data_IF_062862715242
#
_entry.id   IF_062862715242
#
_cell.length_a   1.000
_cell.length_b   1.000
_cell.length_c   1.000
_cell.angle_alpha   90.00
_cell.angle_beta   90.00
_cell.angle_gamma   90.00
#
_symmetry.space_group_name_H-M   'P 1'
#
loop_
_entity.id
_entity.type
_entity.pdbx_description
1 polymer ?
#
# COMPACT_ATOMS: atom_id res chain seq x y z
N UNK A 1 -15.45 -0.41 -4.73
CA UNK A 1 -14.95 -1.16 -5.71
C UNK A 1 -14.87 -1.25 -7.00
N UNK A 2 -13.90 -1.47 -7.94
CA UNK A 2 -14.14 -0.97 -9.40
C UNK A 2 -14.61 -2.72 -10.06
N UNK A 3 -15.72 -2.04 -10.94
CA UNK A 3 -16.07 -3.21 -11.78
C UNK A 3 -15.86 -2.86 -12.77
N UNK A 4 -14.64 -2.82 -13.34
CA UNK A 4 -13.81 -2.36 -14.96
C UNK A 4 -15.17 -3.99 -15.78
N UNK A 5 -15.35 -3.62 -16.92
CA UNK A 5 -15.90 -5.00 -17.62
C UNK A 5 -15.66 -6.33 -17.27
N UNK A 6 -16.78 -6.88 -16.65
CA UNK A 6 -16.29 -8.14 -15.68
C UNK A 6 -14.86 -9.29 -16.12
N UNK A 7 -14.25 -8.89 -15.49
CA UNK A 7 -13.05 -9.02 -15.08
C UNK A 7 -12.56 -10.43 -15.62
N UNK A 8 -13.79 -11.03 -14.95
CA UNK A 8 -13.37 -12.43 -15.88
C UNK A 8 -12.73 -12.62 -17.66
N UNK A 9 -13.97 -11.90 -18.21
CA UNK A 9 -13.45 -12.19 -19.69
C UNK A 9 -11.97 -11.23 -20.28
N UNK A 10 -11.73 -10.36 -19.29
CA UNK A 10 -9.97 -9.73 -19.57
C UNK A 10 -8.94 -10.55 -19.18
N UNK A 11 -9.34 -11.19 -18.15
CA UNK A 11 -8.64 -12.00 -17.36
C UNK A 11 -7.85 -13.52 -18.40
N UNK A 12 -8.84 -13.65 -18.96
CA UNK A 12 -9.06 -15.03 -20.17
C UNK A 12 -7.87 -14.75 -21.02
N UNK A 13 -7.85 -13.48 -21.47
CA UNK A 13 -7.22 -12.98 -22.33
C UNK A 13 -5.55 -12.51 -22.22
N UNK A 14 -5.66 -12.19 -20.78
CA UNK A 14 -4.09 -11.98 -20.24
C UNK A 14 -3.76 -13.24 -19.97
N UNK A 15 -4.26 -14.28 -19.36
CA UNK A 15 -3.61 -15.19 -19.31
C UNK A 15 -2.76 -16.31 -20.53
N UNK A 16 -3.89 -15.87 -22.10
CA UNK A 16 -3.58 -16.39 -23.08
C UNK A 16 -1.93 -15.59 -23.64
N UNK A 17 -2.04 -14.31 -23.23
CA UNK A 17 -0.42 -13.78 -23.81
C UNK A 17 0.49 -14.36 -22.62
N UNK A 18 0.13 -14.68 -21.28
CA UNK A 18 0.88 -14.95 -20.57
C UNK A 18 1.54 -16.27 -20.75
N UNK A 19 0.85 -17.33 -21.89
CA UNK A 19 1.00 -18.81 -21.94
C UNK A 19 1.53 -18.29 -23.70
N UNK A 20 1.81 -16.84 -24.39
CA UNK A 20 3.10 -16.88 -25.09
C UNK A 20 1.96 -16.85 -26.49
N UNK A 21 0.80 -16.48 -26.52
CA UNK A 21 0.11 -15.67 -27.79
C UNK A 21 0.33 -14.36 -27.95
N UNK A 22 0.46 -13.37 -28.86
CA UNK A 22 1.17 -12.01 -28.97
C UNK A 22 -0.15 -10.91 -28.55
N UNK A 23 0.97 -10.08 -27.72
CA UNK A 23 -0.22 -9.09 -27.16
C UNK A 23 -0.60 -7.89 -28.19
N UNK A 24 -0.76 -8.44 -29.30
CA UNK A 24 -1.67 -7.53 -30.03
C UNK A 24 -3.03 -7.84 -30.72
N UNK A 25 -3.59 -8.93 -29.38
CA UNK A 25 -5.13 -9.14 -29.39
C UNK A 25 -5.77 -8.06 -28.99
N UNK A 26 -4.81 -6.87 -27.56
CA UNK A 26 -5.62 -6.13 -27.04
C UNK A 26 -4.49 -5.00 -27.32
N UNK A 27 -3.40 -5.08 -27.52
CA UNK A 27 -2.60 -3.89 -27.11
C UNK A 27 -1.98 -3.36 -28.33
N UNK A 28 -1.42 -2.57 -29.03
CA UNK A 28 -0.74 -1.96 -30.06
C UNK A 28 0.63 -1.63 -29.33
N UNK A 29 0.82 -1.83 -28.20
CA UNK A 29 2.57 -2.50 -27.88
C UNK A 29 2.85 -3.93 -26.95
N UNK A 30 3.59 -4.46 -26.87
CA UNK A 30 4.38 -5.37 -26.62
C UNK A 30 4.16 -5.42 -25.25
N UNK A 31 3.57 -6.63 -24.45
CA UNK A 31 3.51 -6.62 -22.92
C UNK A 31 4.82 -7.00 -22.33
N UNK A 32 5.44 -6.25 -21.81
CA UNK A 32 6.55 -6.53 -20.85
C UNK A 32 6.65 -7.14 -20.12
N UNK A 33 6.06 -7.44 -18.99
CA UNK A 33 5.75 -7.64 -17.69
C UNK A 33 4.49 -7.57 -17.29
N UNK A 34 4.02 -8.41 -16.18
CA UNK A 34 2.76 -8.31 -15.44
C UNK A 34 2.82 -8.08 -14.03
N UNK A 35 1.59 -7.16 -13.57
CA UNK A 35 1.34 -6.91 -11.95
C UNK A 35 0.53 -7.97 -11.89
N UNK A 36 0.61 -8.43 -10.25
CA UNK A 36 0.10 -9.45 -10.21
C UNK A 36 -0.97 -8.47 -8.88
N UNK A 37 -2.37 -8.66 -9.37
CA UNK A 37 -3.00 -8.31 -8.61
C UNK A 37 -3.48 -8.89 -7.15
N UNK A 38 -3.89 -7.68 -6.06
CA UNK A 38 -4.14 -9.10 -4.81
C UNK A 38 -5.68 -9.36 -5.03
N UNK A 39 -6.44 -8.78 -6.10
CA UNK A 39 -8.10 -9.57 -6.40
C UNK A 39 -7.69 -10.68 -7.09
N UNK A 40 -8.50 -11.55 -6.78
CA UNK A 40 -8.47 -13.12 -7.29
C UNK A 40 -9.60 -13.40 -8.26
N UNK A 41 -9.52 -13.92 -9.47
CA UNK A 41 -10.44 -14.53 -10.49
C UNK A 41 -10.39 -16.46 -10.88
N UNK A 42 -11.09 -17.16 -10.19
CA UNK A 42 -11.36 -18.51 -10.38
C UNK A 42 -10.24 -18.94 -8.86
N UNK A 43 -9.39 -18.15 -7.83
CA UNK A 43 -8.94 -18.48 -6.53
C UNK A 43 -7.49 -18.32 -7.21
N UNK A 44 -7.51 -17.88 -8.52
CA UNK A 44 -5.54 -17.37 -8.94
C UNK A 44 -5.79 -15.48 -8.84
N UNK A 45 -4.50 -14.75 -8.57
CA UNK A 45 -4.38 -13.59 -8.37
C UNK A 45 -4.37 -13.29 -9.75
N UNK A 46 -4.80 -12.36 -9.99
CA UNK A 46 -5.44 -11.86 -11.74
C UNK A 46 -3.97 -10.92 -12.28
N UNK A 47 -3.66 -11.20 -13.26
CA UNK A 47 -2.64 -10.48 -14.19
C UNK A 47 -2.90 -9.21 -14.21
N UNK A 48 -2.14 -8.05 -14.94
CA UNK A 48 -2.32 -6.96 -15.34
C UNK A 48 -1.09 -6.95 -16.62
N UNK A 49 -1.63 -6.78 -17.63
CA UNK A 49 -0.32 -6.32 -18.67
C UNK A 49 0.67 -4.95 -18.23
N UNK A 50 1.42 -5.12 -18.47
CA UNK A 50 2.58 -3.55 -18.05
C UNK A 50 3.22 -3.73 -19.55
N UNK A 51 3.06 -2.52 -20.02
CA UNK A 51 3.64 -1.36 -21.50
C UNK A 51 4.75 -1.07 -21.00
N UNK A 52 5.09 -0.17 -22.27
CA UNK A 52 6.20 0.48 -22.04
C UNK A 52 5.23 2.17 -21.50
N UNK A 53 4.45 2.54 -22.15
CA UNK A 53 3.77 3.62 -21.85
C UNK A 53 3.32 3.79 -20.05
N UNK A 54 2.89 2.11 -19.64
CA UNK A 54 2.73 1.95 -17.90
C UNK A 54 3.79 2.33 -17.46
N UNK A 55 4.93 1.75 -17.61
CA UNK A 55 6.22 1.80 -17.13
C UNK A 55 6.38 3.69 -16.88
N UNK A 56 6.07 4.36 -18.03
CA UNK A 56 6.30 6.01 -18.23
C UNK A 56 5.38 6.27 -16.93
N UNK A 57 4.50 5.80 -16.89
CA UNK A 57 3.34 6.12 -15.41
C UNK A 57 4.09 6.07 -14.22
N UNK A 58 4.99 5.15 -13.83
CA UNK A 58 5.43 5.16 -12.66
C UNK A 58 6.38 6.15 -11.96
N UNK A 59 6.92 6.92 -12.92
CA UNK A 59 7.87 8.24 -12.59
C UNK A 59 7.14 9.66 -12.03
N UNK A 60 5.43 9.32 -12.34
CA UNK A 60 4.56 10.43 -11.96
C UNK A 60 4.02 10.40 -10.37
N UNK A 61 4.15 8.86 -10.40
CA UNK A 61 3.35 8.37 -9.04
C UNK A 61 4.35 8.42 -7.79
N UNK A 62 5.86 7.67 -8.19
CA UNK A 62 6.89 7.29 -7.32
C UNK A 62 7.14 8.50 -6.44
N UNK A 63 7.22 9.79 -6.52
CA UNK A 63 6.96 10.71 -5.37
C UNK A 63 5.72 11.09 -4.29
N UNK A 64 4.98 10.41 -4.76
CA UNK A 64 3.75 9.95 -3.96
C UNK A 64 3.33 8.91 -3.08
N UNK A 65 4.54 7.56 -3.90
CA UNK A 65 4.62 6.51 -3.23
C UNK A 65 5.61 7.04 -2.02
N UNK A 66 7.27 7.48 -2.52
CA UNK A 66 8.31 7.44 -1.36
C UNK A 66 7.82 8.83 -1.17
N UNK A 67 7.69 8.65 -0.01
CA UNK A 67 8.12 10.36 0.54
C UNK A 67 9.70 10.54 0.59
N UNK A 68 10.49 9.03 0.33
CA UNK A 68 12.03 8.78 1.18
C UNK A 68 12.51 7.95 0.38
N UNK A 69 13.65 8.90 0.01
CA UNK A 69 15.22 8.97 -0.16
C UNK A 69 16.09 9.16 -1.32
N UNK A 70 16.17 10.05 -1.65
CA UNK A 70 16.87 10.71 -2.60
C UNK A 70 18.31 9.95 -2.41
N UNK A 71 18.89 8.69 -3.23
CA UNK A 71 19.94 7.83 -3.61
C UNK A 71 20.51 9.06 -4.87
N UNK A 72 21.57 9.67 -4.07
CA UNK A 72 23.01 10.29 -4.71
C UNK A 72 22.51 10.88 -5.88
N UNK A 73 22.95 11.88 -6.41
CA UNK A 73 23.46 12.37 -7.56
C UNK A 73 22.33 13.28 -8.51
N UNK A 74 20.87 12.81 -8.73
CA UNK A 74 20.33 13.99 -9.42
C UNK A 74 19.19 15.12 -8.93
N UNK A 75 19.77 16.07 -8.90
CA UNK A 75 19.29 17.20 -8.52
C UNK A 75 17.30 17.42 -9.28
N UNK A 76 16.90 16.92 -8.44
CA UNK A 76 15.29 17.03 -8.68
C UNK A 76 14.40 18.05 -8.19
N UNK A 77 14.70 18.83 -9.07
CA UNK A 77 13.88 20.22 -8.97
C UNK A 77 11.93 19.99 -8.57
N UNK A 78 11.52 18.63 -8.29
CA UNK A 78 10.18 18.54 -8.53
C UNK A 78 9.94 18.12 -6.82
N UNK A 79 10.83 17.80 -5.86
CA UNK A 79 11.19 18.09 -4.43
C UNK A 79 10.44 19.48 -3.91
N UNK A 80 10.85 20.03 -4.49
CA UNK A 80 10.52 21.62 -4.60
C UNK A 80 8.86 22.16 -4.66
N UNK A 81 8.12 20.85 -5.22
CA UNK A 81 6.31 21.37 -5.72
C UNK A 81 5.86 20.60 -4.52
N UNK A 82 6.42 19.68 -4.08
CA UNK A 82 5.65 18.98 -2.41
C UNK A 82 5.74 20.13 -1.22
N UNK A 83 6.51 20.23 -1.20
CA UNK A 83 7.38 21.65 -0.08
C UNK A 83 5.67 22.42 0.05
N UNK A 84 5.17 22.67 -0.12
CA UNK A 84 3.59 24.01 -0.43
C UNK A 84 2.48 23.07 0.35
N UNK A 85 2.49 21.68 -0.23
CA UNK A 85 1.30 20.81 -0.18
C UNK A 85 2.05 20.11 1.02
N UNK A 86 2.53 19.93 1.73
CA UNK A 86 3.07 19.03 2.88
C UNK A 86 4.06 20.28 3.69
N UNK A 87 2.72 20.83 4.52
CA UNK A 87 3.83 21.74 6.27
C UNK A 87 3.92 20.97 7.23
N UNK A 88 5.36 19.97 6.33
CA UNK A 88 6.26 19.45 7.52
C UNK A 88 7.43 20.42 6.68
N UNK A 89 8.06 21.22 8.56
CA UNK A 89 8.55 22.01 8.23
C UNK A 89 10.24 21.02 7.86
N UNK A 90 11.33 21.98 7.13
CA UNK A 90 12.42 21.76 6.72
C UNK A 90 12.90 20.16 6.87
N UNK A 91 12.52 19.63 5.64
CA UNK A 91 12.40 18.01 5.31
C UNK A 91 13.92 18.63 4.69
N UNK A 92 14.96 19.42 4.77
CA UNK A 92 15.70 19.35 4.06
C UNK A 92 17.14 18.05 4.80
N UNK A 93 17.10 17.19 5.35
CA UNK A 93 18.25 15.89 5.37
C UNK A 93 17.14 14.49 5.11
N UNK A 94 18.44 14.04 4.89
CA UNK A 94 17.72 12.81 4.36
C UNK A 94 16.61 12.07 5.42
N UNK A 95 15.47 11.90 5.06
CA UNK A 95 14.74 11.07 5.82
C UNK A 95 14.74 9.66 5.70
N UNK A 96 14.70 8.60 6.72
CA UNK A 96 14.90 7.79 7.02
C UNK A 96 13.73 7.24 7.37
N UNK A 97 12.96 6.31 6.93
CA UNK A 97 11.84 5.56 6.91
C UNK A 97 11.83 3.77 7.09
N UNK A 98 11.15 3.81 8.41
CA UNK A 98 10.71 2.71 8.34
C UNK A 98 9.44 1.96 7.93
N UNK A 99 9.32 1.06 6.32
CA UNK A 99 8.59 0.48 5.61
C UNK A 99 8.25 -0.59 5.96
N UNK A 100 7.64 -1.72 6.18
CA UNK A 100 7.21 -3.20 6.47
C UNK A 100 7.07 -3.18 4.91
N UNK A 101 7.62 -4.10 4.52
CA UNK A 101 7.09 -4.41 3.03
C UNK A 101 7.10 -5.69 3.24
N UNK A 102 6.31 -6.70 2.57
CA UNK A 102 5.84 -8.10 2.46
C UNK A 102 5.36 -8.03 0.77
N UNK A 103 6.85 -8.30 0.20
CA UNK A 103 6.70 -8.55 -1.16
C UNK A 103 6.67 -10.09 -1.64
N UNK A 104 5.85 -10.38 -2.85
CA UNK A 104 6.02 -11.83 -3.00
C UNK A 104 7.20 -11.78 -4.19
N UNK A 105 7.95 -13.11 -4.08
CA UNK A 105 8.82 -13.26 -5.25
C UNK A 105 8.52 -13.19 -6.52
N UNK A 106 9.01 -12.42 -7.40
CA UNK A 106 8.70 -12.64 -8.98
C UNK A 106 8.99 -13.58 -9.51
N UNK A 107 7.45 -14.46 -10.17
CA UNK A 107 7.40 -15.48 -10.49
C UNK A 107 7.15 -15.24 -12.28
N UNK A 108 7.77 -16.28 -12.98
CA UNK A 108 8.42 -16.38 -14.10
C UNK A 108 6.62 -16.98 -14.85
N UNK A 109 6.23 -15.96 -15.86
CA UNK A 109 5.10 -17.13 -16.37
C UNK A 109 5.45 -17.90 -17.92
N UNK A 110 4.78 -18.45 -18.05
CA UNK A 110 5.39 -19.51 -19.35
C UNK A 110 5.77 -19.43 -20.60
N UNK A 111 5.35 -17.85 -20.50
CA UNK A 111 6.35 -17.38 -22.21
C UNK A 111 7.44 -16.38 -21.33
N UNK A 112 8.11 -16.68 -20.20
CA UNK A 112 9.02 -16.29 -19.99
C UNK A 112 9.29 -14.38 -19.09
N UNK A 113 7.87 -14.03 -18.90
CA UNK A 113 7.24 -12.86 -18.66
C UNK A 113 7.72 -13.00 -17.39
N UNK A 114 8.11 -11.63 -15.95
CA UNK A 114 8.25 -11.64 -15.58
C UNK A 114 6.51 -11.34 -15.09
N UNK A 115 6.10 -11.45 -13.40
CA UNK A 115 4.81 -11.37 -12.74
C UNK A 115 4.84 -10.96 -11.36
N UNK A 116 5.00 -9.77 -10.78
CA UNK A 116 5.57 -9.06 -9.86
C UNK A 116 3.96 -8.04 -9.78
N UNK A 117 4.51 -8.15 -8.18
CA UNK A 117 3.21 -7.37 -7.10
C UNK A 117 3.58 -5.84 -7.53
N UNK A 118 2.87 -5.01 -7.54
CA UNK A 118 2.89 -3.92 -8.27
C UNK A 118 3.63 -2.37 -7.36
N UNK A 119 3.77 -2.73 -6.09
CA UNK A 119 4.47 -2.12 -5.36
C UNK A 119 5.87 -2.44 -5.01
N UNK A 120 6.67 -3.60 -5.27
CA UNK A 120 7.72 -4.24 -5.41
C UNK A 120 9.34 -3.58 -5.98
N UNK A 121 8.89 -2.19 -7.00
CA UNK A 121 9.75 -1.67 -7.59
C UNK A 121 10.92 -1.26 -6.76
N UNK A 122 11.52 -2.14 -5.64
CA UNK A 122 12.45 -1.53 -5.08
C UNK A 122 13.11 -2.80 -4.20
N UNK A 123 14.14 -3.14 -5.00
CA UNK A 123 15.27 -4.37 -4.17
C UNK A 123 15.65 -3.95 -3.20
N UNK A 124 15.24 -4.46 -1.77
CA UNK A 124 15.98 -4.82 -0.97
C UNK A 124 15.93 -6.03 -0.68
N UNK A 125 17.47 -6.92 -0.85
CA UNK A 125 17.57 -8.67 -0.39
C UNK A 125 16.68 -9.03 0.77
N UNK A 126 16.61 -8.47 1.81
CA UNK A 126 15.75 -9.11 2.89
C UNK A 126 14.21 -8.75 2.60
N UNK A 127 13.65 -7.91 1.80
CA UNK A 127 12.25 -7.94 1.37
C UNK A 127 11.97 -8.62 0.67
N UNK A 128 12.37 -9.48 -0.32
CA UNK A 128 12.43 -10.47 -0.97
C UNK A 128 12.51 -11.74 -0.55
N UNK A 129 13.57 -12.06 1.14
CA UNK A 129 13.15 -13.43 1.67
C UNK A 129 11.68 -13.84 1.74
N UNK A 130 11.52 -15.05 0.82
CA UNK A 130 10.82 -16.24 1.20
C UNK A 130 9.94 -16.83 2.18
N UNK A 131 11.18 -16.06 3.40
CA UNK A 131 10.67 -16.35 5.06
C UNK A 131 9.99 -15.35 5.69
N UNK A 132 8.65 -15.08 5.60
CA UNK A 132 8.03 -13.97 5.69
C UNK A 132 8.45 -13.85 7.48
N UNK A 133 8.66 -14.35 7.81
CA UNK A 133 9.52 -14.12 9.18
C UNK A 133 10.83 -13.58 9.74
N UNK A 134 11.58 -14.05 9.22
CA UNK A 134 12.92 -13.55 8.67
C UNK A 134 12.84 -12.31 8.25
N UNK A 135 12.33 -12.34 7.09
CA UNK A 135 12.02 -11.17 6.73
C UNK A 135 11.53 -9.83 7.49
N UNK A 136 10.58 -9.67 8.32
CA UNK A 136 10.13 -8.92 9.58
C UNK A 136 10.86 -8.81 10.58
N UNK A 137 11.44 -9.69 10.99
CA UNK A 137 12.70 -9.73 12.12
C UNK A 137 13.78 -8.77 11.51
N UNK A 138 14.23 -8.73 10.52
CA UNK A 138 15.70 -8.37 9.69
C UNK A 138 14.86 -6.99 9.52
N UNK A 139 13.93 -6.71 8.88
CA UNK A 139 13.05 -5.30 8.87
C UNK A 139 13.13 -4.48 10.12
N UNK A 140 12.59 -5.09 10.81
CA UNK A 140 12.76 -4.26 12.50
C UNK A 140 13.82 -4.34 13.48
N UNK A 141 14.74 -5.54 13.03
CA UNK A 141 16.44 -5.25 13.73
C UNK A 141 16.66 -3.74 13.06
N UNK A 142 16.80 -3.77 11.30
CA UNK A 142 17.25 -2.36 10.96
C UNK A 142 16.71 -1.17 11.24
N UNK A 143 15.23 -0.71 11.95
CA UNK A 143 14.32 -0.26 12.34
C UNK A 143 14.95 0.45 13.89
N UNK A 144 15.01 -0.79 14.61
CA UNK A 144 15.41 -0.36 15.90
C UNK A 144 16.66 -0.02 16.22
N UNK A 145 18.06 -0.35 15.44
CA UNK A 145 19.20 -0.01 15.03
C UNK A 145 19.44 1.29 14.96
N UNK A 146 18.34 2.19 14.89
CA UNK A 146 18.72 3.32 14.44
C UNK A 146 17.22 4.40 14.71
N UNK A 147 16.65 4.18 15.63
CA UNK A 147 15.72 5.02 16.13
C UNK A 147 15.27 6.28 16.07
N UNK A 148 16.37 6.83 16.35
CA UNK A 148 16.26 8.52 16.17
C UNK A 148 16.48 8.89 14.71
N UNK A 149 16.67 8.40 13.56
CA UNK A 149 16.70 8.76 12.35
C UNK A 149 15.30 8.38 11.16
N UNK A 150 14.54 7.79 12.40
CA UNK A 150 13.24 6.97 11.34
C UNK A 150 11.97 8.54 12.02
N UNK A 151 11.62 8.83 10.83
CA UNK A 151 10.90 9.90 10.55
C UNK A 151 9.47 9.49 10.17
N UNK A 152 9.66 8.69 9.80
CA UNK A 152 8.26 7.83 9.43
C UNK A 152 8.27 6.43 10.04
N UNK A 153 7.04 5.61 9.95
CA UNK A 153 7.04 4.41 10.51
C UNK A 153 5.68 4.00 9.56
N UNK A 154 5.35 2.80 8.84
CA UNK A 154 4.52 2.55 7.76
C UNK A 154 4.65 1.17 7.39
N UNK A 155 3.96 1.01 6.65
CA UNK A 155 3.22 -0.14 5.78
C UNK A 155 2.22 0.32 4.69
N UNK A 156 2.00 -0.49 3.64
CA UNK A 156 0.66 -0.34 2.53
C UNK A 156 -0.47 -0.45 3.25
N UNK A 157 -0.22 -1.71 3.78
CA UNK A 157 -1.84 -1.70 4.90
C UNK A 157 -1.64 -1.59 6.13
N UNK A 158 -2.99 -1.04 6.76
CA UNK A 158 -2.90 -1.05 8.47
C UNK A 158 -2.54 -2.25 8.90
N UNK A 159 -2.93 -3.18 8.67
CA UNK A 159 -2.92 -5.07 8.94
C UNK A 159 -1.44 -5.61 8.66
N UNK A 160 -0.37 -4.52 7.74
CA UNK A 160 0.87 -5.71 7.18
C UNK A 160 1.46 -4.45 8.87
N UNK A 161 0.90 -3.35 9.29
CA UNK A 161 2.08 -2.68 10.40
C UNK A 161 1.32 -3.35 11.38
N UNK A 162 0.00 -3.41 11.75
CA UNK A 162 -0.08 -4.16 12.97
C UNK A 162 0.45 -5.65 13.30
N UNK A 163 0.52 -6.25 12.08
CA UNK A 163 1.15 -7.77 12.14
C UNK A 163 2.89 -7.21 12.69
N UNK A 164 3.56 -6.26 12.12
CA UNK A 164 4.75 -6.06 12.68
C UNK A 164 5.13 -5.77 13.98
N UNK A 165 4.02 -4.64 14.98
CA UNK A 165 4.08 -4.92 16.40
C UNK A 165 3.71 -5.65 16.99
N UNK A 166 2.38 -6.64 16.81
CA UNK A 166 2.74 -7.90 17.25
C UNK A 166 3.90 -8.66 16.80
N UNK A 167 4.44 -9.39 15.94
CA UNK A 167 5.82 -9.20 15.54
C UNK A 167 6.77 -8.93 16.94
N UNK A 168 7.21 -7.65 17.00
CA UNK A 168 7.64 -6.89 18.03
C UNK A 168 7.65 -7.34 19.24
N UNK A 169 6.00 -7.58 19.82
CA UNK A 169 5.68 -7.90 21.49
C UNK A 169 5.71 -9.19 21.55
N UNK A 170 5.78 -10.21 20.62
CA UNK A 170 6.50 -11.67 20.73
C UNK A 170 7.94 -11.58 20.53
N UNK A 171 8.89 -10.85 19.82
CA UNK A 171 10.03 -11.12 19.65
C UNK A 171 11.41 -10.05 20.33
N UNK A 172 10.35 -9.15 21.04
CA UNK A 172 11.30 -7.77 21.17
C UNK A 172 12.49 -8.55 22.37
N UNK A 173 12.78 -9.27 23.19
CA UNK A 173 13.74 -9.85 23.85
C UNK A 173 14.64 -10.70 23.16
N UNK A 174 14.61 -10.96 22.15
CA UNK A 174 15.41 -11.75 21.55
C UNK A 174 16.12 -10.70 20.44
N UNK A 175 15.64 -9.79 19.70
CA UNK A 175 15.92 -8.39 19.22
C UNK A 175 17.00 -7.94 20.38
N UNK A 176 16.14 -7.69 21.24
CA UNK A 176 17.32 -6.36 22.63
C UNK A 176 18.52 -7.37 22.59
N UNK A 177 18.66 -8.88 22.65
CA UNK A 177 20.00 -9.83 22.80
C UNK A 177 21.03 -9.28 21.19
N UNK A 178 19.90 -9.58 20.60
CA UNK A 178 20.62 -9.06 18.98
C UNK A 178 21.55 -7.76 19.07
N UNK A 179 20.48 -6.84 19.86
CA UNK A 179 21.07 -5.40 19.83
C UNK A 179 22.45 -5.59 20.55
N UNK A 180 21.97 -6.18 21.78
CA UNK A 180 23.38 -6.31 22.97
C UNK A 180 24.21 -6.80 22.34
N UNK A 181 24.46 -7.76 22.04
CA UNK A 181 25.42 -8.70 21.50
C UNK A 181 26.46 -8.35 20.33
N UNK A 182 25.67 -7.34 19.00
CA UNK A 182 26.19 -6.99 17.82
C UNK A 182 25.87 -8.03 16.64
N UNK A 183 25.21 -9.65 17.20
CA UNK A 183 25.30 -10.77 16.81
C UNK A 183 23.76 -11.42 16.51
N UNK A 184 23.35 -11.35 15.00
CA UNK A 184 22.17 -11.80 14.47
C UNK A 184 21.87 -13.74 15.42
N UNK A 185 20.69 -13.98 15.73
CA UNK A 185 20.41 -14.70 15.88
C UNK A 185 20.33 -16.30 14.95
N UNK A 186 20.67 -17.24 15.39
CA UNK A 186 21.32 -18.62 14.17
C UNK A 186 19.58 -19.08 13.98
N UNK A 187 18.60 -18.16 13.92
CA UNK A 187 17.37 -18.48 13.94
C UNK A 187 16.91 -17.77 12.39
N UNK A 188 17.43 -16.89 12.04
CA UNK A 188 17.43 -16.46 10.78
C UNK A 188 18.52 -17.41 9.84
N UNK A 189 17.85 -17.96 8.96
CA UNK A 189 19.23 -18.76 8.05
C UNK A 189 19.26 -18.52 6.58
N UNK A 190 18.27 -17.57 6.12
CA UNK A 190 18.14 -16.82 4.56
C UNK A 190 19.47 -16.50 4.77
N UNK A 191 20.30 -16.07 3.57
CA UNK A 191 21.73 -15.80 3.29
C UNK A 191 21.52 -14.33 3.12
N UNK A 192 20.67 -13.77 2.34
CA UNK A 192 20.06 -12.17 1.61
C UNK A 192 20.21 -11.48 3.30
N UNK A 193 18.75 -12.16 4.54
CA UNK A 193 18.62 -11.32 5.60
C UNK A 193 19.89 -11.73 6.29
N UNK A 194 20.62 -12.42 6.58
CA UNK A 194 21.96 -12.62 7.45
C UNK A 194 22.65 -11.60 6.86
N UNK A 195 23.13 -11.39 5.27
CA UNK A 195 23.99 -10.60 5.00
C UNK A 195 23.50 -8.83 5.37
N UNK A 196 22.17 -8.19 4.90
CA UNK A 196 21.89 -7.45 5.19
C UNK A 196 21.75 -7.36 6.69
N UNK A 197 21.32 -7.72 7.67
CA UNK A 197 21.43 -7.58 9.36
C UNK A 197 22.83 -7.68 9.65
N UNK A 198 24.06 -8.25 9.23
CA UNK A 198 25.28 -7.91 10.04
C UNK A 198 26.00 -7.03 9.65
N UNK A 199 25.46 -6.49 8.08
CA UNK A 199 26.11 -5.14 7.57
C UNK A 199 25.53 -4.08 8.36
N UNK A 200 24.78 -4.24 8.94
CA UNK A 200 24.21 -3.17 10.12
C UNK A 200 24.60 -3.38 11.51
N UNK A 201 24.50 -4.37 12.15
CA UNK A 201 24.63 -4.90 13.26
C UNK A 201 26.16 -4.33 13.73
N UNK A 202 26.16 -3.93 14.83
CA UNK A 202 27.01 -3.43 16.17
C UNK A 202 26.58 -3.90 17.62
N UNK A 203 27.52 -4.21 18.61
CA UNK A 203 27.10 -4.05 19.63
C UNK A 203 26.61 -2.41 20.25
N UNK A 204 25.56 -2.57 20.92
CA UNK A 204 24.99 -1.66 21.44
C UNK A 204 24.08 -2.21 22.35
N UNK A 205 24.59 -2.45 24.00
CA UNK A 205 23.71 -2.74 25.12
C UNK A 205 22.80 -1.20 25.63
N UNK A 206 23.25 -0.05 25.40
CA UNK A 206 22.30 1.25 25.93
C UNK A 206 21.07 1.09 25.20
N UNK A 207 21.37 0.80 23.98
CA UNK A 207 20.20 1.03 23.12
C UNK A 207 19.38 -0.20 23.59
N UNK A 208 20.05 -1.41 23.61
CA UNK A 208 18.98 -2.62 23.93
C UNK A 208 18.51 -2.69 25.50
N UNK A 209 18.84 -1.72 26.18
CA UNK A 209 18.23 -1.68 27.54
C UNK A 209 17.07 -0.54 27.35
N UNK A 210 17.29 0.06 26.82
CA UNK A 210 16.78 1.41 26.63
C UNK A 210 15.20 0.83 25.96
N UNK A 211 15.32 -0.24 24.58
CA UNK A 211 14.28 -1.10 24.27
C UNK A 211 13.14 -2.20 25.15
N UNK A 212 14.27 -2.46 26.00
CA UNK A 212 13.91 -3.46 26.60
C UNK A 212 12.43 -2.73 27.66
N UNK A 213 13.67 -1.59 28.25
CA UNK A 213 12.93 -0.51 28.97
C UNK A 213 11.44 -0.42 28.75
N UNK A 214 11.38 -0.11 27.03
CA UNK A 214 9.97 0.62 26.45
C UNK A 214 9.07 -0.87 26.23
N UNK A 215 9.80 -2.15 25.64
CA UNK A 215 8.72 -3.11 25.92
C UNK A 215 8.52 -4.44 26.73
N UNK A 216 8.88 -3.82 27.66
CA UNK A 216 8.80 -4.35 29.33
C UNK A 216 7.71 -3.85 29.66
N UNK A 217 7.21 -2.74 29.63
CA UNK A 217 5.77 -2.81 30.33
C UNK A 217 4.68 -3.16 29.83
N UNK A 218 4.03 -2.89 30.93
CA UNK A 218 2.40 -3.41 30.68
C UNK A 218 1.74 -2.67 29.31
N UNK A 219 1.41 -1.57 29.22
CA UNK A 219 0.84 -1.42 27.76
C UNK A 219 2.14 -1.13 26.89
N UNK A 220 1.47 -1.45 25.97
CA UNK A 220 1.21 -0.96 24.43
C UNK A 220 1.11 -0.23 23.80
N UNK A 221 0.73 0.85 24.39
CA UNK A 221 -0.25 2.34 24.22
C UNK A 221 1.08 2.90 23.70
N UNK A 222 0.67 3.60 22.64
CA UNK A 222 2.11 4.88 21.86
C UNK A 222 3.27 3.91 21.70
N UNK A 223 3.30 2.78 21.55
CA UNK A 223 4.98 1.81 21.00
C UNK A 223 5.68 2.45 20.27
N UNK A 224 4.75 2.83 19.19
CA UNK A 224 5.43 3.26 18.07
C UNK A 224 6.24 4.51 18.04
N UNK A 225 5.29 5.33 18.76
CA UNK A 225 6.10 7.11 18.94
C UNK A 225 7.03 6.91 20.32
N UNK A 226 7.11 5.81 21.10
CA UNK A 226 8.33 5.35 22.29
C UNK A 226 9.15 4.91 21.77
N UNK A 227 9.31 4.08 20.73
CA UNK A 227 10.65 3.47 19.98
C UNK A 227 11.02 4.12 18.43
N UNK A 228 10.04 5.51 18.30
CA UNK A 228 10.51 5.94 16.73
C UNK A 228 10.62 7.34 17.20
N UNK A 229 11.26 8.27 18.52
CA UNK A 229 10.57 9.03 19.04
C UNK A 229 10.83 10.69 18.16
N UNK A 230 11.10 10.23 17.08
CA UNK A 230 11.62 11.07 16.38
C UNK A 230 10.22 11.51 14.90
N UNK A 231 9.74 10.11 14.55
CA UNK A 231 8.20 9.95 13.92
C UNK A 231 7.20 10.98 14.07
N UNK A 232 7.08 11.63 12.69
CA UNK A 232 6.08 12.17 12.35
C UNK A 232 4.51 12.02 12.16
N UNK A 233 4.40 11.09 11.76
CA UNK A 233 3.36 10.07 10.89
C UNK A 233 3.52 8.64 10.94
N UNK A 234 2.44 8.14 10.37
CA UNK A 234 2.31 6.51 10.51
C UNK A 234 1.56 6.59 8.77
N UNK A 235 2.40 5.76 8.22
CA UNK A 235 1.94 5.52 6.61
C UNK A 235 1.30 4.23 6.62
N UNK A 236 -0.15 4.71 6.10
CA UNK A 236 -1.02 2.82 6.06
C UNK A 236 -2.04 3.46 5.05
N UNK A 237 -2.72 2.59 4.60
CA UNK A 237 -3.92 2.38 3.90
C UNK A 237 -5.12 2.06 4.88
N UNK A 238 -6.02 3.21 5.61
CA UNK A 238 -6.79 2.95 6.72
C UNK A 238 -8.23 3.39 6.25
N UNK A 239 -8.44 3.50 4.96
CA UNK A 239 -9.90 3.66 4.51
C UNK A 239 -10.58 2.33 3.91
N UNK A 240 -11.91 2.39 4.17
CA UNK A 240 -12.52 0.94 3.08
C UNK A 240 -12.33 0.06 4.34
N UNK A 241 -12.14 -1.29 3.72
CA UNK A 241 -11.94 -2.10 4.48
C UNK A 241 -11.05 -2.30 6.00
N UNK A 242 -10.05 -1.22 5.56
CA UNK A 242 -8.93 -0.77 6.52
C UNK A 242 -9.58 -0.49 7.96
N UNK A 243 -10.59 0.40 7.52
CA UNK A 243 -10.77 1.30 8.99
C UNK A 243 -11.37 0.97 9.80
N UNK A 244 -11.55 -0.48 9.78
CA UNK A 244 -11.67 -0.97 11.33
C UNK A 244 -10.72 -1.00 12.15
N UNK A 245 -9.27 -0.75 11.49
CA UNK A 245 -7.75 -0.71 12.21
C UNK A 245 -7.64 0.09 12.83
N UNK A 246 -8.33 1.52 12.77
CA UNK A 246 -8.24 2.80 12.89
C UNK A 246 -8.18 2.88 14.48
N UNK A 247 -8.91 2.45 15.25
CA UNK A 247 -8.46 2.56 16.42
C UNK A 247 -7.50 1.71 17.13
N UNK A 248 -6.80 0.73 17.26
CA UNK A 248 -5.91 -0.30 16.85
C UNK A 248 -4.63 0.32 17.10
N UNK A 249 -4.67 1.09 15.09
CA UNK A 249 -3.41 1.87 15.36
C UNK A 249 -3.29 3.12 15.86
N UNK A 250 -4.21 3.76 16.52
CA UNK A 250 -4.40 4.75 17.13
C UNK A 250 -3.74 4.31 18.50
N UNK A 251 -4.40 3.46 19.01
CA UNK A 251 -3.71 3.19 20.81
C UNK A 251 -2.14 3.09 20.13
N UNK A 252 -1.71 2.27 19.64
CA UNK A 252 -0.38 2.11 19.50
C UNK A 252 0.82 3.07 18.91
N UNK A 253 0.27 4.55 18.10
CA UNK A 253 0.36 5.24 17.65
C UNK A 253 1.24 6.17 19.03
N UNK A 254 0.24 6.69 19.98
CA UNK A 254 0.68 7.70 20.71
C UNK A 254 0.11 9.19 20.13
N UNK A 255 -0.65 9.39 19.56
CA UNK A 255 -1.08 10.66 18.92
C UNK A 255 0.21 11.31 17.78
N UNK A 256 0.05 9.42 16.72
CA UNK A 256 0.54 10.35 15.45
C UNK A 256 -0.22 10.17 14.26
N UNK A 257 -0.24 11.28 13.26
CA UNK A 257 -1.63 11.12 12.55
C UNK A 257 -1.04 9.88 11.26
N UNK A 258 -2.14 9.53 11.34
CA UNK A 258 -2.44 8.51 10.33
C UNK A 258 -2.71 8.80 8.79
N UNK A 259 -1.77 8.66 8.56
CA UNK A 259 -1.73 9.67 6.55
C UNK A 259 -1.97 7.91 5.54
N UNK A 260 -2.98 7.99 4.89
CA UNK A 260 -3.49 7.56 3.53
C UNK A 260 -3.28 8.24 2.31
N UNK A 261 -1.79 7.84 1.95
CA UNK A 261 -1.27 8.76 0.33
C UNK A 261 -1.90 8.87 -0.49
N UNK A 262 -2.11 7.52 -0.86
CA UNK A 262 -2.02 6.56 -2.27
C UNK A 262 -3.45 5.84 -2.19
N UNK A 263 -4.58 5.87 -3.47
CA UNK A 263 -5.04 5.22 -3.79
C UNK A 263 -4.92 4.33 -4.89
N UNK A 264 -4.55 2.93 -4.72
CA UNK A 264 -3.96 2.63 -5.98
C UNK A 264 -4.68 1.18 -6.63
N UNK A 265 -4.40 0.41 -7.29
CA UNK A 265 -4.79 -0.74 -8.00
C UNK A 265 -4.11 -0.82 -9.40
N UNK A 266 -3.69 -2.23 -9.60
CA UNK A 266 -3.16 -3.10 -10.24
C UNK A 266 -3.65 -2.52 -11.82
N UNK A 267 -4.88 -2.38 -12.10
CA UNK A 267 -5.46 -1.86 -13.25
C UNK A 267 -5.28 -0.39 -13.81
N UNK A 268 -5.03 0.51 -12.94
CA UNK A 268 -4.73 1.47 -12.91
C UNK A 268 -4.03 2.17 -11.56
N UNK A 269 -3.42 2.87 -11.86
CA UNK A 269 -2.35 3.59 -11.00
C UNK A 269 -3.35 5.09 -10.73
N UNK A 270 -4.47 4.84 -9.75
CA UNK A 270 -4.95 6.31 -9.57
C UNK A 270 -5.88 7.11 -8.53
N UNK A 271 -4.97 8.33 -7.98
CA UNK A 271 -5.61 8.80 -6.96
C UNK A 271 -4.66 9.39 -6.01
N UNK A 272 -4.55 10.46 -5.57
CA UNK A 272 -3.53 10.52 -4.12
C UNK A 272 -4.60 11.93 -3.23
N UNK A 273 -3.87 11.58 -2.32
CA UNK A 273 -4.77 11.88 -1.18
C UNK A 273 -3.57 14.16 -1.10
N UNK A 274 -4.68 14.44 -1.24
CA UNK A 274 -3.88 16.28 -1.40
C UNK A 274 -3.96 17.05 0.11
N UNK A 275 -4.66 16.18 0.86
CA UNK A 275 -4.95 16.69 2.32
C UNK A 275 -4.32 15.54 3.54
N UNK A 276 -3.23 14.96 3.35
CA UNK A 276 -2.81 14.23 3.99
C UNK A 276 -2.86 13.72 5.73
N UNK A 277 -2.91 15.42 5.98
CA UNK A 277 -3.34 15.72 7.76
C UNK A 277 -4.62 15.21 7.89
N UNK A 278 -5.77 15.07 6.86
CA UNK A 278 -6.99 14.74 7.24
C UNK A 278 -6.94 13.50 8.37
N UNK A 279 -8.59 13.98 8.92
CA UNK A 279 -8.29 12.57 10.03
C UNK A 279 -8.64 11.26 9.10
N UNK A 280 -8.52 9.66 9.57
CA UNK A 280 -9.14 9.06 8.88
C UNK A 280 -10.18 8.79 8.11
N UNK A 281 -11.09 9.22 8.90
CA UNK A 281 -12.57 9.69 8.56
C UNK A 281 -13.06 10.65 7.37
N UNK A 282 -12.00 11.11 7.20
CA UNK A 282 -12.38 12.62 5.80
C UNK A 282 -11.02 12.51 4.94
N UNK A 283 -10.89 11.05 4.65
CA UNK A 283 -9.72 11.02 3.90
C UNK A 283 -10.09 11.23 2.91
N UNK A 284 -9.98 12.29 1.12
CA UNK A 284 -10.21 11.97 -0.04
C UNK A 284 -9.48 11.89 -1.16
N UNK A 285 -9.52 11.13 -1.82
CA UNK A 285 -8.47 10.42 -3.35
C UNK A 285 -8.96 11.63 -4.13
N UNK A 286 -8.18 12.53 -4.69
CA UNK A 286 -8.31 13.00 -6.02
C UNK A 286 -7.24 12.30 -7.31
N UNK A 287 -8.13 12.28 -8.05
CA UNK A 287 -7.97 11.78 -9.85
C UNK A 287 -6.78 12.35 -10.01
N UNK A 288 -5.88 11.45 -11.10
CA UNK A 288 -4.85 11.85 -11.76
C UNK A 288 -5.33 11.90 -13.37
N UNK A 289 -5.74 13.00 -13.76
CA UNK A 289 -6.37 12.52 -15.33
C UNK A 289 -5.64 12.12 -16.16
N UNK A 290 -4.28 12.06 -16.32
CA UNK A 290 -3.22 11.63 -17.08
C UNK A 290 -2.96 10.35 -16.16
N UNK A 291 -3.39 9.17 -15.58
CA UNK A 291 -2.93 8.28 -15.37
C UNK A 291 -3.95 7.06 -16.86
N UNK A 292 -4.95 7.52 -16.63
CA UNK A 292 -5.69 7.20 -17.28
C UNK A 292 -6.94 7.87 -17.90
N UNK A 293 -7.92 7.09 -18.48
CA UNK A 293 -9.55 7.48 -18.84
C UNK A 293 -10.28 7.57 -17.45
N UNK A 294 -11.29 7.87 -16.99
CA UNK A 294 -12.49 7.38 -16.09
C UNK A 294 -13.23 8.04 -16.72
N UNK A 295 -14.31 7.08 -16.20
CA UNK A 295 -15.90 7.37 -16.43
C UNK A 295 -16.62 6.70 -15.14
N UNK A 296 -17.68 7.35 -14.60
CA UNK A 296 -18.35 7.17 -13.32
C UNK A 296 -19.55 6.46 -13.36
N UNK A 297 -19.95 5.46 -13.21
CA UNK A 297 -21.15 4.72 -13.26
C UNK A 297 -22.15 5.17 -12.12
N UNK A 298 -23.32 6.13 -11.90
CA UNK A 298 -24.33 5.78 -11.01
C UNK A 298 -24.68 5.00 -10.39
N UNK A 299 -24.30 5.44 -8.83
CA UNK A 299 -25.26 3.98 -8.07
C UNK A 299 -26.51 4.37 -7.56
N UNK A 300 -27.32 3.70 -7.74
CA UNK A 300 -28.94 4.05 -7.08
C UNK A 300 -28.64 3.91 -5.77
N UNK A 301 -28.89 4.98 -4.70
CA UNK A 301 -28.81 4.81 -2.96
C UNK A 301 -29.34 3.56 -2.51
N UNK A 302 -30.37 2.46 -3.22
CA UNK A 302 -31.43 1.60 -2.94
C UNK A 302 -30.51 0.36 -2.68
N UNK A 303 -29.11 0.19 -3.84
CA UNK A 303 -28.54 -1.34 -3.78
C UNK A 303 -27.40 -1.05 -2.65
N UNK A 304 -27.37 0.23 -2.26
CA UNK A 304 -26.05 0.62 -0.64
C UNK A 304 -26.80 -0.44 0.36
N UNK A 305 -28.09 -0.25 0.71
CA UNK A 305 -28.89 -0.79 2.04
C UNK A 305 -28.43 -2.48 2.01
N UNK A 306 -29.02 -2.83 1.08
CA UNK A 306 -28.83 -4.38 0.85
C UNK A 306 -27.34 -4.72 0.98
N UNK A 307 -26.09 -4.21 0.97
CA UNK A 307 -25.21 -4.60 1.20
C UNK A 307 -24.04 -3.95 2.23
N UNK A 308 -25.25 -2.91 3.16
CA UNK A 308 -24.68 -2.80 4.65
C UNK A 308 -25.37 -2.93 5.77
N UNK A 309 -26.88 -3.89 5.04
CA UNK A 309 -27.66 -4.53 5.98
C UNK A 309 -27.49 -5.60 6.45
N UNK A 310 -26.50 -6.14 6.32
CA UNK A 310 -25.57 -7.56 7.18
C UNK A 310 -25.36 -7.00 8.43
N UNK A 311 -24.76 -5.56 8.77
CA UNK A 311 -24.12 -5.18 9.88
C UNK A 311 -24.77 -4.12 11.10
N UNK A 312 -25.84 -3.45 10.71
CA UNK A 312 -26.34 -3.10 11.81
C UNK A 312 -27.43 -2.54 11.84
N UNK A 313 -28.70 -3.17 13.18
CA UNK A 313 -29.89 -3.33 13.21
C UNK A 313 -30.54 -2.34 13.81
N UNK A 314 -31.00 -0.78 13.13
CA UNK A 314 -31.57 0.00 14.02
C UNK A 314 -33.18 0.03 13.13
N UNK A 315 -34.38 -0.42 14.06
CA UNK A 315 -35.14 -0.65 13.38
C UNK A 315 -35.97 0.65 13.86
N UNK A 316 -36.60 1.38 12.39
CA UNK A 316 -37.48 2.33 11.62
C UNK A 316 -38.79 2.11 10.51
N UNK A 317 -39.76 1.87 10.84
CA UNK A 317 -40.47 1.39 10.18
C UNK A 317 -41.12 2.79 9.36
N UNK A 318 -41.14 2.31 7.55
CA UNK A 318 -42.06 3.32 6.89
C UNK A 318 -42.08 2.43 6.00
N UNK A 319 -43.16 2.60 5.38
CA UNK A 319 -43.85 2.15 4.35
C UNK A 319 -43.79 1.39 3.03
N UNK A 320 -44.06 0.78 2.13
CA UNK A 320 -43.80 0.22 0.23
C UNK A 320 -43.59 1.16 -0.68
N UNK A 321 -42.83 2.06 -0.78
CA UNK A 321 -42.93 2.88 -2.08
C UNK A 321 -42.59 1.87 -3.37
N UNK A 322 -43.35 2.05 -4.21
CA UNK A 322 -43.70 1.02 -5.23
C UNK A 322 -42.57 1.11 -5.72
N UNK A 323 -42.01 -0.38 -6.31
CA UNK A 323 -41.04 -0.92 -7.52
C UNK A 323 -41.52 0.06 -8.47
N UNK A 324 -40.87 1.15 -9.62
CA UNK A 324 -40.79 1.79 -10.83
C UNK A 324 -39.40 1.16 -11.11
N UNK A 325 -39.34 -0.21 -11.80
CA UNK A 325 -37.99 -0.86 -12.54
C UNK A 325 -38.00 0.07 -13.96
N UNK A 326 -37.33 1.19 -13.60
CA UNK A 326 -36.80 1.64 -14.77
C UNK A 326 -35.62 1.06 -15.20
N UNK A 327 -35.32 0.40 -16.29
CA UNK A 327 -34.33 0.07 -17.06
C UNK A 327 -33.95 0.96 -17.86
N UNK A 328 -33.89 2.37 -17.13
CA UNK A 328 -32.81 3.33 -17.71
C UNK A 328 -31.38 2.99 -17.94
N UNK A 329 -30.49 2.83 -19.04
CA UNK A 329 -29.74 2.68 -19.48
C UNK A 329 -28.70 3.58 -19.30
N UNK A 330 -28.28 3.19 -17.71
CA UNK A 330 -27.48 4.27 -16.88
C UNK A 330 -26.37 4.35 -17.66
N UNK A 331 -25.78 5.19 -18.44
CA UNK A 331 -24.85 5.90 -18.93
C UNK A 331 -24.01 5.84 -18.73
N UNK A 332 -22.59 5.84 -18.10
CA UNK A 332 -21.31 6.57 -17.82
C UNK A 332 -20.98 7.82 -18.27
N UNK A 333 -21.03 8.80 -17.06
CA UNK A 333 -20.34 9.75 -17.09
C UNK A 333 -18.83 9.99 -16.58
N UNK A 334 -18.43 11.43 -17.81
CA UNK A 334 -17.32 11.89 -17.58
C UNK A 334 -17.25 12.38 -16.25
N UNK A 335 -15.38 12.08 -15.99
CA UNK A 335 -15.17 12.35 -14.14
C UNK A 335 -15.21 13.62 -13.66
N UNK A 336 -15.26 14.79 -14.69
CA UNK A 336 -15.76 16.01 -14.76
C UNK A 336 -17.15 16.55 -14.60
N UNK A 337 -18.04 15.94 -15.03
CA UNK A 337 -19.45 15.86 -14.44
C UNK A 337 -20.13 14.79 -13.19
N UNK A 338 -19.46 14.06 -12.10
CA UNK A 338 -19.69 13.83 -11.36
C UNK A 338 -20.42 14.91 -10.50
N UNK A 339 -21.23 14.87 -9.71
CA UNK A 339 -21.97 15.35 -8.33
C UNK A 339 -21.56 15.51 -7.08
N UNK A 340 -21.74 15.98 -6.34
CA UNK A 340 -21.23 16.07 -4.76
C UNK A 340 -22.32 15.47 -4.23
N UNK A 341 -21.69 14.44 -3.25
CA UNK A 341 -22.90 13.68 -2.83
C UNK A 341 -23.22 12.43 -3.10
N UNK A 342 -23.05 12.20 -4.06
CA UNK A 342 -23.54 10.82 -5.30
C UNK A 342 -22.38 9.92 -5.36
N UNK A 343 -22.57 8.71 -5.20
CA UNK A 343 -22.37 7.37 -5.46
C UNK A 343 -21.74 6.97 -6.61
N UNK A 344 -20.84 6.79 -7.38
CA UNK A 344 -20.48 6.25 -8.15
C UNK A 344 -19.55 4.59 -8.27
N UNK A 345 -19.54 4.21 -9.32
CA UNK A 345 -18.69 3.02 -9.45
C UNK A 345 -17.83 3.18 -10.55
N UNK A 346 -16.61 3.33 -10.76
CA UNK A 346 -15.52 3.99 -11.56
C UNK A 346 -15.10 2.89 -12.72
N UNK A 347 -15.42 3.01 -13.93
CA UNK A 347 -14.52 2.35 -15.33
C UNK A 347 -13.50 2.92 -15.17
N UNK A 348 -12.66 2.13 -15.70
CA UNK A 348 -11.19 3.05 -16.67
C UNK A 348 -11.19 2.11 -17.71
N UNK A 349 -10.40 3.18 -18.52
CA UNK A 349 -9.74 2.65 -20.03
C UNK A 349 -8.04 2.88 -20.00
N UNK A 350 -7.65 2.32 -19.40
CA UNK A 350 -6.37 2.22 -19.48
C UNK A 350 -5.04 1.87 -20.34
N UNK A 351 -3.90 2.64 -20.81
CA UNK A 351 -2.63 2.26 -21.34
C UNK A 351 -1.99 0.65 -21.05
N UNK A 352 -2.59 0.31 -20.52
CA UNK A 352 -2.56 -1.59 -20.26
C UNK A 352 -3.95 -2.06 -21.01
N UNK A 353 -4.32 -1.87 -21.94
CA UNK A 353 -5.46 -2.42 -22.83
C UNK A 353 -7.00 -2.91 -21.90
N UNK A 354 -6.72 -2.14 -21.31
CA UNK A 354 -8.43 -2.08 -20.05
C UNK A 354 -9.65 -1.11 -20.40
N UNK A 355 -10.17 -1.53 -21.30
CA UNK A 355 -11.32 -0.61 -21.81
C UNK A 355 -12.50 -0.82 -20.75
N UNK A 356 -13.14 0.04 -20.50
CA UNK A 356 -14.21 0.01 -19.20
C UNK A 356 -14.45 -0.75 -18.43
#
# INVERSE_FOLDING_TARGET
MCLLLPMKILSLTFDRIANGEPSNILLAESVLEFFRSSGTSGGQPKLTPVTAETLKLLPILLPYFNCLKLISGVKFQLVLKLKHIWHFGNLDQAVKSLEFQFAKEETETPCGLKARAATTSIPIEAIFCSDTNQSMYCQLLAGLIQPDEVVMVGSQFATALLRAIKFLEDYWKELCSNIRSGQISDCITDSGCKNAASSIMKPNPQLADSIHKICSCESSEGIIKKLWPNAKFIRAITTGVMSQYVETLEFYSGGLPLVSNTYVCSEAFCRINLEPLSGPSYVSYTFLPTTAYFECLPVNNNSLSLSQEVQFNYASQHEPVEKKSNNENIEPIDLVHVKLGQYYELLVTSYAGLYR
#
